data_IF_291533459965
#
_entry.id   IF_291533459965
#
_cell.length_a   1.000
_cell.length_b   1.000
_cell.length_c   1.000
_cell.angle_alpha   90.00
_cell.angle_beta   90.00
_cell.angle_gamma   90.00
#
_symmetry.space_group_name_H-M   'P 1'
#
loop_
_entity.id
_entity.type
_entity.pdbx_description
1 polymer ?
#
# COMPACT_ATOMS: atom_id res chain seq x y z
N UNK A 1 10.21 10.88 -17.38
CA UNK A 1 8.73 10.45 -16.87
C UNK A 1 7.60 11.12 -17.27
N UNK A 2 6.86 10.12 -18.12
CA UNK A 2 5.33 10.62 -18.64
C UNK A 2 4.60 11.01 -17.29
N UNK A 3 3.68 11.78 -17.58
CA UNK A 3 2.21 12.23 -17.20
C UNK A 3 1.71 11.12 -16.72
N UNK A 4 1.46 9.71 -17.45
CA UNK A 4 0.84 8.50 -17.62
C UNK A 4 1.26 7.72 -16.54
N UNK A 5 2.56 7.66 -16.12
CA UNK A 5 3.70 6.86 -15.46
C UNK A 5 3.86 7.51 -14.30
N UNK A 6 3.50 9.02 -14.22
CA UNK A 6 3.12 9.35 -13.13
C UNK A 6 1.99 9.13 -12.02
N UNK A 7 0.79 9.15 -12.90
CA UNK A 7 -0.40 8.84 -12.52
C UNK A 7 -0.72 7.40 -12.30
N UNK A 8 -0.02 6.84 -12.85
CA UNK A 8 0.49 4.78 -12.67
C UNK A 8 0.77 4.93 -11.47
N UNK A 9 1.95 5.39 -11.17
CA UNK A 9 2.57 5.55 -9.38
C UNK A 9 1.68 5.91 -8.27
N UNK A 10 1.45 6.98 -8.91
CA UNK A 10 0.34 7.80 -7.65
C UNK A 10 -0.98 6.77 -7.21
N UNK A 11 -1.68 6.25 -8.31
CA UNK A 11 -2.26 5.29 -8.31
C UNK A 11 -2.52 4.11 -7.06
N UNK A 12 -1.13 3.51 -7.93
CA UNK A 12 -0.53 2.35 -7.31
C UNK A 12 -0.13 2.81 -5.90
N UNK A 13 0.22 3.86 -5.85
CA UNK A 13 0.67 4.08 -3.83
C UNK A 13 -0.58 4.18 -3.49
N UNK A 14 -1.48 4.67 -3.25
CA UNK A 14 -3.06 5.09 -3.05
C UNK A 14 -3.86 3.50 -2.79
N UNK A 15 -4.33 3.09 -3.79
CA UNK A 15 -4.28 2.00 -4.13
C UNK A 15 -3.62 0.62 -2.94
N UNK A 16 -2.31 0.56 -3.05
CA UNK A 16 -1.60 -0.46 -2.03
C UNK A 16 -1.50 0.03 -0.90
N UNK A 17 -2.21 1.38 -0.41
CA UNK A 17 -2.14 1.25 0.86
C UNK A 17 -3.22 1.11 1.46
N UNK A 18 -4.61 1.42 0.55
CA UNK A 18 -5.83 1.27 1.07
C UNK A 18 -5.54 0.25 1.34
N UNK A 19 -5.66 -0.92 0.34
CA UNK A 19 -5.61 -2.77 0.77
C UNK A 19 -4.49 -3.45 1.52
N UNK A 20 -3.49 -2.79 1.92
CA UNK A 20 -2.70 -3.09 2.90
C UNK A 20 -3.13 -2.69 4.33
N UNK A 21 -3.68 -1.28 4.56
CA UNK A 21 -4.92 -1.31 5.84
C UNK A 21 -5.88 -1.86 5.97
N UNK A 22 -6.30 -2.35 5.01
CA UNK A 22 -7.68 -3.69 5.19
C UNK A 22 -6.87 -4.53 5.44
N UNK A 23 -6.23 -5.50 4.71
CA UNK A 23 -5.12 -6.33 5.36
C UNK A 23 -4.97 -6.21 6.95
N UNK A 24 -4.46 -4.85 7.46
CA UNK A 24 -4.37 -4.94 9.00
C UNK A 24 -5.44 -4.86 9.57
N UNK A 25 -6.58 -4.17 8.89
CA UNK A 25 -8.11 -4.59 9.78
C UNK A 25 -8.73 -5.88 9.89
N UNK A 26 -8.49 -6.55 8.99
CA UNK A 26 -8.79 -7.83 8.69
C UNK A 26 -8.17 -8.71 9.83
N UNK A 27 -6.92 -8.54 10.58
CA UNK A 27 -5.87 -8.89 10.94
C UNK A 27 -6.25 -9.13 12.25
N UNK A 28 -6.20 -10.69 13.24
CA UNK A 28 -6.27 -10.39 14.55
C UNK A 28 -5.04 -10.04 16.04
N UNK A 29 -5.03 -9.58 16.97
CA UNK A 29 -4.05 -9.39 17.67
C UNK A 29 -3.01 -10.70 17.93
N UNK A 30 -4.14 -11.78 18.48
CA UNK A 30 -3.51 -13.28 18.21
C UNK A 30 -2.41 -13.54 16.66
N UNK A 31 -2.87 -13.03 15.69
CA UNK A 31 -2.34 -13.87 14.38
C UNK A 31 -1.12 -12.66 14.43
N UNK A 32 -1.40 -11.12 15.01
CA UNK A 32 -0.23 -10.74 14.90
C UNK A 32 0.75 -11.06 15.89
N UNK A 33 0.55 -11.19 16.84
CA UNK A 33 1.73 -11.99 18.03
C UNK A 33 2.43 -13.10 17.57
N UNK A 34 1.44 -14.25 16.41
CA UNK A 34 2.16 -15.14 15.99
C UNK A 34 3.06 -15.20 15.06
N UNK A 35 2.71 -13.72 14.28
CA UNK A 35 3.47 -13.41 12.77
C UNK A 35 2.97 -13.63 11.47
N UNK A 36 1.26 -14.30 12.12
CA UNK A 36 0.35 -14.73 10.92
C UNK A 36 0.31 -13.25 9.69
N UNK A 37 -0.43 -12.73 10.65
CA UNK A 37 -1.05 -10.71 10.25
C UNK A 37 0.44 -10.39 9.36
N UNK A 38 1.52 -10.48 9.51
CA UNK A 38 2.68 -10.29 8.65
C UNK A 38 3.00 -10.98 7.46
N UNK A 39 2.85 -12.20 7.59
CA UNK A 39 2.08 -13.17 6.11
C UNK A 39 0.91 -12.91 5.33
N UNK A 40 -0.11 -12.57 5.95
CA UNK A 40 -1.33 -12.08 5.48
C UNK A 40 -1.12 -10.47 4.53
N UNK A 41 -0.48 -9.37 5.63
CA UNK A 41 0.06 -8.24 5.06
C UNK A 41 0.59 -8.21 3.51
N UNK A 42 1.86 -8.62 4.14
CA UNK A 42 2.85 -9.69 2.52
C UNK A 42 2.14 -10.00 1.19
N UNK A 43 1.47 -10.91 2.06
CA UNK A 43 0.48 -11.63 0.38
C UNK A 43 -0.65 -10.93 0.07
N UNK A 44 -1.07 -10.23 0.71
CA UNK A 44 -1.90 -9.01 0.37
C UNK A 44 -0.71 -7.95 -1.09
N UNK A 45 -0.09 -7.37 -0.52
CA UNK A 45 0.90 -6.64 -1.50
C UNK A 45 1.27 -7.01 -2.27
N UNK A 46 1.89 -8.65 -2.48
CA UNK A 46 2.49 -9.37 -3.40
C UNK A 46 1.29 -9.83 -4.50
N UNK A 47 0.68 -10.04 -3.92
CA UNK A 47 -0.83 -10.61 -5.07
C UNK A 47 -1.14 -9.70 -5.47
N UNK A 48 -1.86 -8.61 -4.59
CA UNK A 48 -1.91 -7.17 -5.87
C UNK A 48 -1.15 -6.65 -6.81
N UNK A 49 0.24 -6.91 -6.77
CA UNK A 49 1.46 -6.31 -7.15
C UNK A 49 1.02 -7.43 -8.62
N UNK A 50 1.20 -8.34 -8.38
CA UNK A 50 1.27 -9.75 -8.95
C UNK A 50 0.36 -9.53 -10.42
N UNK A 51 -1.24 -9.32 -10.06
CA UNK A 51 -2.05 -9.12 -10.38
C UNK A 51 -2.29 -8.12 -11.82
N UNK A 52 -1.92 -7.00 -10.83
CA UNK A 52 -1.57 -5.73 -11.53
C UNK A 52 -0.84 -6.08 -12.73
N UNK A 53 0.30 -6.36 -12.58
CA UNK A 53 1.24 -6.60 -13.48
C UNK A 53 0.85 -7.46 -14.60
N UNK A 54 0.45 -8.71 -14.15
CA UNK A 54 -0.61 -9.88 -15.36
C UNK A 54 -1.24 -8.93 -15.91
N UNK A 55 -2.54 -8.54 -15.08
CA UNK A 55 -3.65 -7.30 -16.26
C UNK A 55 -2.93 -7.07 -17.30
N UNK A 56 -1.82 -6.17 -16.63
CA UNK A 56 -0.98 -5.07 -18.30
C UNK A 56 0.07 -5.91 -18.88
N UNK A 57 0.00 -6.76 -18.27
CA UNK A 57 0.93 -8.06 -19.55
C UNK A 57 0.01 -8.26 -20.54
N UNK A 58 -0.97 -9.08 -20.05
CA UNK A 58 -2.04 -9.55 -20.77
C UNK A 58 -3.09 -8.62 -21.71
N UNK A 59 -2.92 -7.04 -21.23
CA UNK A 59 -2.82 -6.13 -22.25
C UNK A 59 -2.41 -5.45 -22.92
N UNK A 60 -1.20 -5.63 -22.65
CA UNK A 60 0.50 -4.84 -23.55
C UNK A 60 0.41 -5.93 -24.51
N UNK A 61 0.25 -7.37 -24.31
CA UNK A 61 0.32 -8.40 -25.46
C UNK A 61 -0.80 -8.36 -26.52
N UNK A 62 -1.71 -8.25 -26.01
CA UNK A 62 -2.95 -8.11 -27.18
C UNK A 62 -2.57 -7.34 -27.76
N UNK A 63 -2.33 -5.43 -27.51
CA UNK A 63 -2.11 -4.50 -28.15
C UNK A 63 -1.00 -4.46 -29.04
N UNK A 64 0.21 -4.12 -28.16
CA UNK A 64 1.55 -3.80 -28.72
C UNK A 64 2.10 -5.17 -29.23
N UNK A 65 2.08 -6.20 -28.94
CA UNK A 65 2.91 -7.48 -29.39
C UNK A 65 4.29 -7.30 -29.02
N UNK A 66 5.43 -7.09 -30.12
CA UNK A 66 7.04 -6.80 -29.65
C UNK A 66 6.96 -5.93 -29.06
N UNK A 67 6.52 -4.77 -28.63
CA UNK A 67 6.76 -3.59 -27.95
C UNK A 67 6.28 -4.29 -26.22
N UNK A 68 4.96 -5.08 -26.18
CA UNK A 68 5.05 -5.63 -24.87
C UNK A 68 5.91 -5.89 -23.83
N UNK A 69 6.83 -6.07 -24.16
CA UNK A 69 8.05 -6.31 -23.24
C UNK A 69 8.35 -5.29 -22.81
N UNK A 70 8.30 -3.93 -23.35
CA UNK A 70 9.44 -3.10 -23.32
C UNK A 70 8.18 -2.20 -21.53
N UNK A 71 7.08 -1.93 -22.21
CA UNK A 71 5.72 -1.30 -21.53
C UNK A 71 5.71 -2.18 -20.38
N UNK A 72 5.27 -3.61 -20.62
CA UNK A 72 5.37 -4.25 -18.77
C UNK A 72 6.83 -3.98 -18.17
N UNK A 73 7.96 -3.86 -18.33
CA UNK A 73 9.33 -3.63 -17.58
C UNK A 73 9.09 -2.22 -17.11
N UNK A 74 8.20 -1.53 -17.89
CA UNK A 74 8.04 0.08 -17.50
C UNK A 74 6.90 0.15 -16.18
N UNK A 75 5.86 -0.88 -16.47
CA UNK A 75 4.65 -1.10 -15.62
C UNK A 75 5.27 -1.60 -14.37
N UNK A 76 6.37 -2.54 -14.31
CA UNK A 76 6.85 -3.56 -13.20
C UNK A 76 6.87 -1.95 -12.37
N UNK A 77 7.85 -1.41 -12.60
CA UNK A 77 8.53 -0.37 -12.39
C UNK A 77 7.38 0.75 -11.75
N UNK A 78 6.28 1.11 -12.43
CA UNK A 78 5.59 1.66 -11.81
C UNK A 78 4.40 1.04 -10.66
N UNK A 79 4.82 -0.15 -10.88
CA UNK A 79 3.34 -0.47 -9.76
C UNK A 79 4.55 -1.09 -8.38
N UNK A 80 5.66 -0.75 -8.75
CA UNK A 80 6.29 -0.76 -7.13
C UNK A 80 6.07 -0.53 -5.86
N UNK A 81 5.26 1.07 -6.03
CA UNK A 81 4.49 1.71 -4.93
C UNK A 81 3.44 0.36 -4.31
N UNK A 82 2.85 -0.36 -4.90
CA UNK A 82 2.52 -1.10 -4.43
C UNK A 82 2.87 -2.25 -3.05
N UNK A 83 4.14 -2.82 -3.94
CA UNK A 83 4.83 -3.73 -2.90
C UNK A 83 5.57 -2.93 -1.43
N UNK A 84 5.94 -1.85 -2.23
CA UNK A 84 6.38 -0.66 -0.27
C UNK A 84 5.15 -0.62 0.01
N UNK A 85 3.90 -0.72 0.04
CA UNK A 85 3.03 -0.05 1.17
C UNK A 85 2.78 -1.42 1.83
N UNK A 86 3.14 -2.51 1.49
CA UNK A 86 2.83 -3.81 2.30
C UNK A 86 4.20 -4.20 2.96
N UNK A 87 5.54 -4.22 2.48
CA UNK A 87 6.72 -4.38 3.12
C UNK A 87 6.72 -4.37 4.59
N UNK A 88 6.65 -2.38 4.61
CA UNK A 88 7.14 -1.78 5.23
C UNK A 88 6.50 -2.11 6.84
N UNK A 89 5.11 -2.02 6.70
CA UNK A 89 3.95 -2.63 7.66
C UNK A 89 3.75 -4.33 7.92
N UNK A 90 4.28 -4.97 6.91
CA UNK A 90 4.48 -6.74 7.52
C UNK A 90 5.74 -6.71 7.80
N UNK A 91 6.97 -6.27 8.03
CA UNK A 91 8.22 -6.21 8.42
C UNK A 91 8.00 -5.50 9.98
N UNK A 92 7.22 -4.63 10.34
CA UNK A 92 6.85 -4.13 11.86
C UNK A 92 5.92 -4.87 12.36
N UNK A 93 5.68 -6.00 11.74
CA UNK A 93 4.54 -7.02 12.49
C UNK A 93 5.00 -8.31 12.91
N UNK A 94 5.77 -8.51 11.77
CA UNK A 94 6.94 -9.63 11.96
C UNK A 94 8.26 -9.56 12.94
N UNK A 95 8.67 -8.08 13.10
CA UNK A 95 9.80 -7.55 14.06
C UNK A 95 9.20 -8.04 15.06
N UNK A 96 7.58 -7.40 15.36
CA UNK A 96 6.89 -7.38 16.47
C UNK A 96 6.32 -8.95 16.94
N UNK A 97 6.22 -10.01 16.42
CA UNK A 97 6.17 -11.17 16.44
C UNK A 97 7.59 -11.47 17.08
N UNK A 98 8.89 -11.81 16.56
CA UNK A 98 9.99 -12.31 17.06
C UNK A 98 10.25 -11.51 18.41
N UNK A 99 10.11 -10.46 18.52
CA UNK A 99 9.84 -9.48 19.66
C UNK A 99 9.22 -9.84 21.00
N UNK A 100 8.09 -10.97 20.77
CA UNK A 100 7.06 -11.15 21.31
C UNK A 100 6.27 -9.95 22.14
N UNK A 101 6.31 -8.65 21.05
CA UNK A 101 5.56 -7.49 21.19
C UNK A 101 4.13 -7.55 21.39
N UNK A 102 2.98 -6.71 21.85
CA UNK A 102 1.85 -7.23 21.86
C UNK A 102 0.48 -7.12 20.78
N UNK A 103 0.45 -8.20 19.84
CA UNK A 103 0.14 -7.83 18.96
C UNK A 103 -1.19 -7.03 18.46
N UNK A 104 -1.65 -6.54 19.44
CA UNK A 104 -2.88 -4.58 18.98
C UNK A 104 -1.55 -3.81 19.00
N UNK A 105 -0.57 -3.87 19.68
CA UNK A 105 0.28 -2.37 19.89
C UNK A 105 1.08 -2.87 17.83
N UNK A 106 1.43 -4.14 17.54
CA UNK A 106 2.20 -4.16 16.57
C UNK A 106 1.11 -4.01 15.31
N UNK A 107 0.15 -3.90 15.49
CA UNK A 107 -1.20 -3.47 14.27
C UNK A 107 -1.40 -2.52 14.29
N UNK A 108 -1.33 -1.45 15.67
CA UNK A 108 -1.86 -0.34 16.14
C UNK A 108 -0.43 0.76 15.12
N UNK A 109 1.20 0.41 15.29
CA UNK A 109 2.37 0.86 14.65
C UNK A 109 1.99 0.70 13.11
N UNK A 110 1.79 -0.80 12.47
CA UNK A 110 1.60 -1.13 11.52
C UNK A 110 0.61 0.23 10.84
N UNK A 111 -0.57 0.38 11.07
CA UNK A 111 -1.69 1.22 10.91
C UNK A 111 -1.12 2.20 10.93
N UNK A 112 -0.27 3.01 11.85
CA UNK A 112 -0.44 4.61 12.07
C UNK A 112 0.59 4.57 11.22
N UNK A 113 1.28 3.78 10.07
CA UNK A 113 2.66 3.83 9.21
C UNK A 113 1.78 4.25 8.34
N UNK A 114 0.84 3.55 8.06
CA UNK A 114 0.18 3.32 6.61
C UNK A 114 -0.98 4.79 6.15
N UNK A 115 -1.30 4.98 7.52
CA UNK A 115 -1.97 6.30 7.76
C UNK A 115 -1.39 7.57 7.48
N UNK A 116 0.37 7.56 8.10
CA UNK A 116 1.11 8.30 7.99
C UNK A 116 1.49 8.50 6.27
N UNK A 117 1.58 7.57 5.27
CA UNK A 117 2.01 7.38 4.25
C UNK A 117 1.10 7.93 3.41
N UNK A 118 -0.14 7.85 3.77
CA UNK A 118 -1.53 8.45 2.95
C UNK A 118 -1.96 9.93 3.27
N UNK A 119 -1.50 10.71 4.78
CA UNK A 119 -1.42 12.07 5.23
C UNK A 119 -0.67 12.22 4.28
N UNK A 120 1.19 12.08 4.24
CA UNK A 120 1.48 12.74 3.70
C UNK A 120 2.27 12.41 2.33
N UNK A 121 1.47 11.88 1.60
CA UNK A 121 0.95 11.22 0.36
C UNK A 121 1.24 12.59 -0.91
N UNK A 122 0.43 14.08 0.11
CA UNK A 122 1.29 15.23 -0.92
C UNK A 122 2.91 15.31 -1.33
N UNK A 123 3.83 14.72 0.13
CA UNK A 123 5.20 15.14 -0.32
C UNK A 123 5.61 13.69 -1.06
N UNK A 124 5.11 12.65 -1.02
CA UNK A 124 5.38 11.30 -1.50
C UNK A 124 4.84 11.80 -3.51
N UNK A 125 4.06 12.36 -3.47
CA UNK A 125 3.35 12.38 -4.83
C UNK A 125 4.56 13.77 -5.54
N UNK A 126 5.01 14.82 -4.69
CA UNK A 126 5.92 15.85 -5.36
C UNK A 126 6.80 15.00 -6.08
N UNK A 127 7.60 13.96 -4.44
CA UNK A 127 8.94 13.03 -5.45
C UNK A 127 8.60 12.03 -6.57
N UNK A 128 7.15 11.41 -6.12
CA UNK A 128 7.38 10.28 -7.59
C UNK A 128 7.23 11.14 -9.04
N UNK A 129 6.36 12.76 -9.02
CA UNK A 129 6.05 13.18 -10.20
C UNK A 129 7.09 13.92 -10.34
N UNK A 130 8.55 14.51 -9.54
CA UNK A 130 9.23 15.42 -9.89
C UNK A 130 8.37 16.91 -10.08
N UNK A 131 7.32 16.91 -9.79
CA UNK A 131 6.60 18.13 -10.16
C UNK A 131 6.03 18.41 -8.71
N UNK A 132 6.08 19.92 -8.12
CA UNK A 132 5.40 20.05 -6.59
C UNK A 132 3.85 19.74 -6.56
N UNK A 133 3.56 18.62 -5.58
CA UNK A 133 2.32 18.43 -5.18
C UNK A 133 0.83 19.58 -4.93
N UNK A 134 -0.16 19.67 -6.16
CA UNK A 134 -1.21 20.53 -5.80
C UNK A 134 -1.75 20.24 -4.76
N UNK A 135 -2.75 21.92 -3.85
CA UNK A 135 -3.28 21.49 -2.54
C UNK A 135 -4.69 20.59 -2.82
N UNK A 136 -5.42 20.49 -3.92
CA UNK A 136 -6.17 19.18 -3.50
C UNK A 136 -5.49 17.65 -3.80
N UNK A 137 -4.31 17.39 -4.17
CA UNK A 137 -3.42 16.49 -3.50
C UNK A 137 -3.28 16.06 -2.40
N UNK A 138 -2.51 17.26 -1.47
CA UNK A 138 -2.36 16.91 -0.18
C UNK A 138 -3.63 17.00 0.57
N UNK A 139 -4.66 18.05 0.17
CA UNK A 139 -5.83 17.69 0.83
C UNK A 139 -6.66 16.31 0.48
N UNK A 140 -6.38 15.94 0.12
CA UNK A 140 -7.04 14.69 -0.84
C UNK A 140 -6.10 13.05 0.32
N UNK A 141 -5.33 13.48 0.21
CA UNK A 141 -4.32 12.45 0.78
C UNK A 141 -4.92 12.86 2.88
N UNK A 142 -4.94 13.88 2.67
CA UNK A 142 -5.80 14.12 4.56
C UNK A 142 -6.91 13.50 4.39
N UNK A 143 -7.70 13.89 3.70
CA UNK A 143 -9.54 13.20 3.22
C UNK A 143 -9.18 11.67 3.49
N UNK A 144 -8.69 11.19 2.77
CA UNK A 144 -8.29 9.56 2.65
C UNK A 144 -7.78 9.33 3.67
N UNK A 145 -6.27 9.49 4.70
CA UNK A 145 -5.93 9.47 5.47
C UNK A 145 -7.15 9.31 7.03
N UNK A 146 -8.10 10.40 7.49
CA UNK A 146 -9.46 10.81 7.64
C UNK A 146 -10.58 9.48 7.94
N UNK A 147 -11.04 9.18 6.64
CA UNK A 147 -11.48 8.46 6.08
C UNK A 147 -11.45 6.94 6.77
N UNK A 148 -9.83 6.53 6.41
CA UNK A 148 -9.40 4.97 6.43
C UNK A 148 -9.27 4.91 8.30
N UNK A 149 -8.29 6.17 9.36
CA UNK A 149 -8.16 6.54 10.58
C UNK A 149 -9.91 6.14 11.25
N UNK A 150 -10.74 6.50 10.37
CA UNK A 150 -12.15 6.09 11.59
C UNK A 150 -12.69 4.63 11.13
N UNK A 151 -12.04 4.03 9.84
CA UNK A 151 -12.52 2.69 9.51
C UNK A 151 -11.45 2.10 11.16
N UNK A 152 -10.39 2.34 11.02
CA UNK A 152 -9.36 1.70 11.84
C UNK A 152 -9.85 1.73 13.63
N UNK A 153 -10.36 2.97 13.66
CA UNK A 153 -11.11 3.80 15.08
C UNK A 153 -11.98 2.50 15.53
N UNK A 154 -12.59 2.62 14.96
CA UNK A 154 -14.15 1.96 14.93
C UNK A 154 -13.57 0.07 14.70
N UNK A 155 -12.61 -0.40 13.92
CA UNK A 155 -12.34 -1.23 14.72
C UNK A 155 -12.08 -1.54 15.73
N UNK A 156 -10.68 -0.91 16.03
CA UNK A 156 -10.44 -0.78 17.63
C UNK A 156 -11.56 -1.14 18.62
N UNK A 157 -12.55 0.23 18.74
CA UNK A 157 -13.64 -0.07 19.33
C UNK A 157 -14.51 -1.13 19.66
N UNK A 158 -14.81 -1.65 18.51
CA UNK A 158 -15.54 -2.84 18.33
C UNK A 158 -15.14 -4.01 18.81
N UNK A 159 -13.98 -4.23 18.36
CA UNK A 159 -13.06 -5.69 18.81
C UNK A 159 -12.22 -5.69 20.31
N UNK A 160 -13.19 -4.86 21.20
CA UNK A 160 -13.49 -5.33 22.46
C UNK A 160 -14.57 -5.79 23.37
#
# INVERSE_FOLDING_TARGET
MSDESAVSRISAYVYGNVLVLAAIVASSPSGASSGEAAVYILGTALTTFLAHVLAHHFSAAAVHGKAARQEVREELRDAVPILTSGYLPAAVVGIGALIHLDGRISLAVAAALVLGRLLFSGLVIERLSGKPASAGAFWGGIGLAAAAGVVVAGKLLLAH
#
